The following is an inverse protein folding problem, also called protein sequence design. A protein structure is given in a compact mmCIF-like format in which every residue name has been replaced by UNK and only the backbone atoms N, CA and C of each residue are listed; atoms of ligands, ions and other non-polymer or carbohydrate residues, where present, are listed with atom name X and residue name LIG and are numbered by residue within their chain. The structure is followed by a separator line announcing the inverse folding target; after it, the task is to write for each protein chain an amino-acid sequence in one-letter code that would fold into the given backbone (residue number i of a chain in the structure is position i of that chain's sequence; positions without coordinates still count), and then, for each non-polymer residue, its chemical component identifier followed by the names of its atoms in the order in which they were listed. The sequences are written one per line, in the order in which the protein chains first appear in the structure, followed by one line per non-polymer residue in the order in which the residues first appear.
data_IF_379292237361
#
_entry.id   IF_379292237361
#
_cell.length_a   1.000
_cell.length_b   1.000
_cell.length_c   1.000
_cell.angle_alpha   90.00
_cell.angle_beta   90.00
_cell.angle_gamma   90.00
#
_symmetry.space_group_name_H-M   'P 1'
#
loop_
_entity.id
_entity.type
_entity.pdbx_description
1 polymer ?
#
# COMPACT_ATOMS: atom_id res chain seq x y z
N UNK A 1 11.23 -14.73 -3.67
CA UNK A 1 9.80 -15.40 -3.98
C UNK A 1 9.85 -16.27 -5.30
N UNK A 2 9.16 -17.85 -4.98
CA UNK A 2 9.01 -18.48 -6.45
C UNK A 2 8.14 -17.92 -7.54
N UNK A 3 8.85 -18.21 -8.88
CA UNK A 3 8.29 -17.62 -10.21
C UNK A 3 6.99 -17.97 -10.25
N UNK A 4 5.67 -17.67 -10.38
CA UNK A 4 4.44 -18.31 -10.55
C UNK A 4 3.83 -17.21 -11.68
N UNK A 5 4.12 -17.54 -12.94
CA UNK A 5 3.13 -16.82 -13.87
C UNK A 5 1.74 -16.97 -14.13
N UNK A 6 0.94 -17.77 -13.24
CA UNK A 6 -0.35 -17.65 -13.81
C UNK A 6 -0.86 -16.84 -12.72
N UNK A 7 -0.31 -16.29 -11.62
CA UNK A 7 -1.09 -15.28 -10.94
C UNK A 7 -0.24 -13.61 -11.10
N UNK A 8 0.29 -13.79 -11.81
CA UNK A 8 1.53 -12.60 -12.29
C UNK A 8 0.23 -11.27 -13.03
N UNK A 9 -0.06 -10.85 -11.60
CA UNK A 9 -0.69 -8.99 -12.22
C UNK A 9 0.11 -8.00 -12.80
N UNK A 10 0.18 -8.19 -14.14
CA UNK A 10 1.38 -6.96 -14.48
C UNK A 10 0.49 -5.94 -15.97
N UNK A 11 -0.64 -5.81 -15.61
CA UNK A 11 -1.43 -4.50 -15.84
C UNK A 11 -1.70 -3.69 -14.93
N UNK A 12 -1.25 -2.37 -14.99
CA UNK A 12 -1.61 -1.46 -14.21
C UNK A 12 -3.13 -0.70 -14.16
N UNK A 13 -3.31 -0.87 -15.20
CA UNK A 13 -4.86 -0.57 -15.06
C UNK A 13 -5.96 -0.97 -14.46
N UNK A 14 -5.65 -2.63 -14.35
CA UNK A 14 -6.21 -3.49 -13.74
C UNK A 14 -6.03 -3.18 -11.83
N UNK A 15 -4.71 -3.11 -11.71
CA UNK A 15 -4.43 -2.87 -10.29
C UNK A 15 -5.11 -1.27 -9.70
N UNK A 16 -5.02 -0.33 -10.35
CA UNK A 16 -6.19 1.07 -10.41
C UNK A 16 -7.52 0.99 -10.29
N UNK A 17 -7.96 -0.21 -11.07
CA UNK A 17 -9.29 -0.59 -11.12
C UNK A 17 -10.09 -1.31 -9.92
N UNK A 18 -9.05 -1.99 -9.24
CA UNK A 18 -9.31 -2.67 -7.97
C UNK A 18 -9.46 -1.59 -7.16
N UNK A 19 -8.08 -0.79 -6.58
CA UNK A 19 -7.88 0.45 -5.41
C UNK A 19 -8.99 1.17 -5.57
N UNK A 20 -9.55 1.01 -6.60
CA UNK A 20 -10.87 2.09 -6.80
C UNK A 20 -12.46 1.14 -5.96
N UNK A 21 -12.28 0.09 -6.54
CA UNK A 21 -13.22 -0.78 -6.34
C UNK A 21 -13.19 -1.12 -4.32
N UNK A 22 -12.47 -0.74 -4.00
CA UNK A 22 -11.95 -1.79 -2.64
C UNK A 22 -10.77 -0.30 -2.07
N UNK A 23 -11.22 1.16 -1.62
CA UNK A 23 -10.76 2.23 -1.10
C UNK A 23 -10.26 1.92 0.33
N UNK A 24 -10.06 1.15 0.83
CA UNK A 24 -9.21 0.59 2.54
C UNK A 24 -8.03 -0.32 1.86
N UNK A 25 -6.87 0.06 2.81
CA UNK A 25 -5.97 -1.59 2.61
C UNK A 25 -5.11 -1.55 4.10
N UNK A 26 -4.51 -2.67 3.78
CA UNK A 26 -3.85 -2.95 5.19
C UNK A 26 -2.12 -2.02 4.82
N UNK A 27 -1.71 -1.44 5.52
CA UNK A 27 -0.36 -0.89 5.24
C UNK A 27 0.69 -1.72 6.51
N UNK A 28 1.91 -2.59 5.90
CA UNK A 28 2.33 -3.37 7.07
C UNK A 28 3.66 -3.15 6.76
N UNK A 29 4.29 -1.94 7.44
CA UNK A 29 5.94 -1.39 7.80
C UNK A 29 6.94 -2.48 8.64
N UNK A 30 8.14 -2.76 7.99
CA UNK A 30 9.29 -3.55 8.90
C UNK A 30 10.07 -2.12 9.68
N UNK A 31 9.29 -1.91 10.68
CA UNK A 31 9.74 -0.82 12.03
C UNK A 31 10.65 -1.89 12.33
N UNK A 32 11.46 -1.01 13.24
CA UNK A 32 12.66 -1.41 14.11
C UNK A 32 12.51 -2.15 15.18
N UNK A 33 10.97 -2.35 15.80
CA UNK A 33 10.52 -2.60 16.35
C UNK A 33 10.04 -4.35 16.12
N UNK A 34 9.77 -4.69 14.80
CA UNK A 34 9.18 -5.38 14.28
C UNK A 34 8.08 -5.17 13.27
N UNK A 35 7.19 -5.85 12.84
CA UNK A 35 6.55 -5.74 11.71
C UNK A 35 5.02 -4.86 12.58
N UNK A 36 4.38 -3.82 12.20
CA UNK A 36 3.58 -2.62 12.49
C UNK A 36 2.50 -3.14 11.03
N UNK A 37 0.99 -3.26 11.61
CA UNK A 37 0.03 -3.32 10.35
C UNK A 37 -0.98 -2.27 10.67
N UNK A 38 -1.52 -1.76 10.25
CA UNK A 38 -2.50 -0.83 10.15
C UNK A 38 -3.74 -0.60 8.90
N UNK A 39 -4.94 -0.45 9.17
CA UNK A 39 -5.69 -0.55 8.18
C UNK A 39 -6.61 0.94 7.79
N UNK A 40 -6.23 1.73 6.65
CA UNK A 40 -6.82 2.79 6.50
C UNK A 40 -7.20 2.97 5.13
N UNK A 41 -7.95 4.08 5.09
CA UNK A 41 -8.44 4.34 3.47
C UNK A 41 -7.32 4.42 2.75
N UNK A 42 -7.47 3.77 1.48
CA UNK A 42 -6.62 4.24 0.47
C UNK A 42 -6.76 4.49 -0.94
N UNK A 43 -7.05 5.55 -1.49
CA UNK A 43 -7.75 6.35 -2.54
C UNK A 43 -6.31 6.26 -3.33
N UNK A 44 -6.96 6.07 -4.62
CA UNK A 44 -5.99 5.87 -6.01
C UNK A 44 -6.09 7.98 -7.00
N UNK A 45 -4.58 8.35 -6.69
CA UNK A 45 -4.78 9.50 -7.28
C UNK A 45 -4.94 9.32 -9.15
N UNK A 46 -6.03 9.91 -9.51
CA UNK A 46 -6.43 9.65 -10.79
C UNK A 46 -5.98 10.01 -12.03
N UNK A 47 -5.58 11.51 -11.51
CA UNK A 47 -4.03 12.38 -12.39
C UNK A 47 -2.87 11.88 -12.55
N UNK A 48 -2.65 10.99 -11.74
CA UNK A 48 -1.11 10.25 -11.85
C UNK A 48 -0.97 9.21 -13.12
N UNK A 49 0.26 9.31 -14.10
CA UNK A 49 0.72 7.95 -14.65
C UNK A 49 0.75 6.88 -14.05
N UNK A 50 1.59 6.73 -13.00
CA UNK A 50 1.90 5.50 -11.95
C UNK A 50 0.87 5.55 -10.80
N UNK A 51 1.01 4.48 -10.58
CA UNK A 51 0.01 3.70 -9.20
C UNK A 51 0.32 4.59 -8.17
N UNK A 52 -0.44 5.59 -7.72
CA UNK A 52 -0.36 6.60 -6.41
C UNK A 52 -0.94 6.52 -5.37
N UNK A 53 -1.30 6.16 -4.56
CA UNK A 53 -2.11 5.90 -3.38
C UNK A 53 -2.08 7.11 -2.29
N UNK A 54 -3.28 7.74 -1.88
CA UNK A 54 -3.50 8.90 -0.98
C UNK A 54 -3.72 8.08 0.58
N UNK A 55 -3.19 8.48 1.31
CA UNK A 55 -3.87 8.01 2.84
C UNK A 55 -3.56 8.84 3.65
N UNK A 56 -4.55 8.87 5.26
CA UNK A 56 -3.76 10.23 6.06
C UNK A 56 -3.69 9.41 7.70
N UNK A 57 -2.78 9.28 7.80
CA UNK A 57 -1.88 8.81 8.81
C UNK A 57 -1.98 9.52 10.20
N UNK A 58 -2.43 8.83 11.04
CA UNK A 58 -2.13 9.98 12.79
C UNK A 58 -0.75 10.21 12.97
N UNK A 59 -0.16 10.72 13.18
CA UNK A 59 0.99 11.00 14.42
C UNK A 59 1.50 10.16 14.78
N UNK A 60 0.92 9.51 15.61
CA UNK A 60 1.38 8.49 16.01
C UNK A 60 1.53 6.81 15.31
N UNK A 61 0.80 6.93 14.75
CA UNK A 61 1.13 5.83 13.65
C UNK A 61 1.79 5.58 12.77
N UNK A 62 1.93 6.81 11.86
CA UNK A 62 3.10 7.39 11.41
C UNK A 62 4.45 7.28 12.02
N UNK A 63 4.68 7.56 13.60
CA UNK A 63 6.20 7.35 14.24
C UNK A 63 6.13 5.46 14.39
N UNK A 64 5.39 5.45 14.51
CA UNK A 64 4.89 3.72 15.14
C UNK A 64 5.40 2.76 13.53
N UNK A 65 4.86 3.07 12.80
CA UNK A 65 5.24 2.70 11.34
C UNK A 65 6.71 3.39 10.63
N UNK A 66 7.26 4.04 11.32
CA UNK A 66 8.39 4.92 10.92
C UNK A 66 8.31 4.79 9.02
N UNK A 67 7.48 6.00 8.98
CA UNK A 67 7.27 6.07 7.49
C UNK A 67 8.00 6.75 7.01
N UNK A 68 8.22 6.45 5.61
CA UNK A 68 9.34 6.88 4.63
C UNK A 68 10.90 6.80 5.17
N UNK A 69 10.87 5.77 6.14
CA UNK A 69 12.38 4.93 6.54
C UNK A 69 12.81 3.62 6.08
N UNK A 70 11.84 3.48 5.30
CA UNK A 70 11.46 1.73 4.17
C UNK A 70 10.14 1.50 3.47
N UNK A 71 10.34 0.58 2.52
CA UNK A 71 9.46 0.41 2.00
C UNK A 71 7.83 -0.61 3.06
N UNK A 72 7.12 -0.18 1.77
CA UNK A 72 6.13 -0.65 3.19
C UNK A 72 5.23 -1.02 2.04
N UNK A 73 4.77 -2.82 2.22
CA UNK A 73 3.70 -3.46 2.03
C UNK A 73 2.09 -3.03 1.87
N UNK A 74 1.90 -3.23 1.41
CA UNK A 74 -0.21 -2.64 0.70
C UNK A 74 -0.92 -4.02 0.28
N UNK A 75 -1.67 -4.39 1.50
CA UNK A 75 -2.61 -5.30 1.15
C UNK A 75 -4.07 -5.32 0.82
#
# INVERSE_FOLDING_TARGET
MRHTPRYLMTDPDEVKRLIRGNPWATFVSPASGGLVASHYPALLMEDDEDIVIASHFGRPDEQLHELGRHEVLVI
#
